data_IF_260728157269
#
_entry.id   IF_260728157269
#
_cell.length_a   1.000
_cell.length_b   1.000
_cell.length_c   1.000
_cell.angle_alpha   90.00
_cell.angle_beta   90.00
_cell.angle_gamma   90.00
#
_symmetry.space_group_name_H-M   'P 1'
#
loop_
_entity.id
_entity.type
_entity.pdbx_description
1 polymer ?
#
# COMPACT_ATOMS: atom_id res chain seq x y z
N UNK A 1 -9.86 -15.63 0.52
CA UNK A 1 -9.74 -14.57 0.25
C UNK A 1 -10.48 -14.56 -1.53
N UNK A 2 -11.52 -14.13 -1.49
CA UNK A 2 -12.25 -13.55 -2.26
C UNK A 2 -11.21 -13.24 -3.80
N UNK A 3 -11.27 -13.88 -5.07
CA UNK A 3 -10.75 -12.87 -5.74
C UNK A 3 -11.58 -11.89 -6.43
N UNK A 4 -10.37 -10.61 -6.63
CA UNK A 4 -11.19 -9.19 -7.37
C UNK A 4 -11.34 -9.28 -9.01
N UNK A 5 -11.88 -9.51 -9.73
CA UNK A 5 -12.24 -9.54 -10.93
C UNK A 5 -12.67 -7.88 -11.37
N UNK A 6 -10.62 -7.27 -12.39
CA UNK A 6 -10.95 -6.35 -12.67
C UNK A 6 -11.49 -5.83 -14.23
N UNK A 7 -12.01 -4.90 -14.17
CA UNK A 7 -12.98 -4.67 -15.77
C UNK A 7 -13.14 -3.28 -15.85
N UNK A 8 -13.20 -2.59 -17.11
CA UNK A 8 -13.96 -1.36 -17.27
C UNK A 8 -15.50 -1.37 -17.72
N UNK A 9 -16.04 0.35 -17.39
CA UNK A 9 -17.27 0.65 -17.82
C UNK A 9 -17.44 1.61 -18.69
N UNK A 10 -18.38 0.80 -19.98
CA UNK A 10 -18.32 1.83 -20.32
C UNK A 10 -19.88 2.21 -20.83
N UNK A 11 -20.22 3.07 -20.64
CA UNK A 11 -21.31 3.37 -20.61
C UNK A 11 -22.40 3.25 -19.26
N UNK A 12 -23.29 1.75 -19.83
CA UNK A 12 -23.74 0.89 -18.75
C UNK A 12 -23.44 -0.18 -18.65
N UNK A 13 -22.70 -0.48 -19.38
CA UNK A 13 -21.49 -1.98 -19.12
C UNK A 13 -20.33 -1.79 -18.99
N UNK A 14 -20.40 -3.27 -18.00
CA UNK A 14 -19.21 -3.98 -17.25
C UNK A 14 -18.69 -4.85 -18.10
N UNK A 15 -17.45 -4.10 -18.96
CA UNK A 15 -16.32 -5.24 -19.45
C UNK A 15 -15.46 -5.56 -18.66
N UNK A 16 -15.57 -6.59 -18.22
CA UNK A 16 -14.56 -7.60 -17.60
C UNK A 16 -13.21 -7.96 -18.34
N UNK A 17 -12.23 -7.77 -17.42
CA UNK A 17 -10.96 -8.18 -18.52
C UNK A 17 -10.78 -10.18 -18.33
N UNK A 18 -11.12 -10.93 -17.80
CA UNK A 18 -11.27 -12.18 -17.66
C UNK A 18 -12.33 -12.78 -17.36
N UNK A 19 -12.91 -12.32 -18.36
CA UNK A 19 -14.27 -13.25 -18.09
C UNK A 19 -14.65 -14.85 -18.13
N UNK A 20 -13.51 -15.60 -18.74
CA UNK A 20 -13.70 -16.64 -18.56
C UNK A 20 -13.26 -17.14 -17.36
N UNK A 21 -12.39 -16.78 -16.63
CA UNK A 21 -12.19 -16.94 -14.95
C UNK A 21 -13.38 -16.62 -14.46
N UNK A 22 -13.94 -15.51 -14.62
CA UNK A 22 -15.00 -15.14 -13.37
C UNK A 22 -16.08 -15.74 -13.77
N UNK A 23 -16.49 -15.98 -14.88
CA UNK A 23 -17.57 -17.71 -15.16
C UNK A 23 -17.46 -18.42 -14.45
N UNK A 24 -16.08 -19.23 -14.45
CA UNK A 24 -15.51 -20.51 -13.79
C UNK A 24 -15.95 -20.16 -12.33
N UNK A 25 -15.28 -19.03 -11.85
CA UNK A 25 -15.30 -18.80 -10.46
C UNK A 25 -17.22 -18.82 -9.86
N UNK A 26 -18.14 -18.03 -10.74
CA UNK A 26 -19.47 -18.07 -10.67
C UNK A 26 -20.31 -19.79 -10.05
N UNK A 27 -20.02 -20.71 -10.64
CA UNK A 27 -19.76 -21.89 -10.74
C UNK A 27 -19.94 -22.40 -9.03
N UNK A 28 -19.07 -22.05 -8.61
CA UNK A 28 -18.81 -21.94 -7.17
C UNK A 28 -19.96 -22.15 -6.24
N UNK A 29 -20.93 -20.57 -6.58
CA UNK A 29 -22.17 -20.25 -6.01
C UNK A 29 -23.25 -20.53 -6.87
N UNK A 30 -23.34 -21.62 -7.20
CA UNK A 30 -24.73 -22.04 -8.20
C UNK A 30 -25.82 -22.80 -6.96
N UNK A 31 -26.69 -21.96 -7.15
CA UNK A 31 -27.99 -21.71 -6.68
C UNK A 31 -27.99 -21.07 -5.24
N UNK A 32 -26.74 -19.70 -4.97
CA UNK A 32 -26.80 -19.36 -4.07
C UNK A 32 -27.39 -17.72 -4.11
N UNK A 33 -27.95 -17.00 -3.11
CA UNK A 33 -27.56 -15.83 -3.12
C UNK A 33 -26.56 -15.39 -3.04
N UNK A 34 -26.23 -13.88 -3.76
CA UNK A 34 -24.53 -13.71 -3.84
C UNK A 34 -25.01 -12.17 -3.81
N UNK A 35 -23.91 -11.74 -3.37
CA UNK A 35 -23.68 -9.73 -3.66
C UNK A 35 -22.57 -9.28 -4.36
N UNK A 36 -22.82 -8.68 -5.31
CA UNK A 36 -22.19 -7.62 -6.24
C UNK A 36 -21.49 -6.31 -5.45
N UNK A 37 -20.13 -6.58 -5.27
CA UNK A 37 -19.75 -4.61 -5.28
C UNK A 37 -19.11 -4.34 -6.24
N UNK A 38 -19.16 -3.35 -6.71
CA UNK A 38 -18.59 -2.91 -7.99
C UNK A 38 -17.67 -1.06 -7.11
N UNK A 39 -16.62 -0.98 -7.05
CA UNK A 39 -15.38 -0.72 -6.36
C UNK A 39 -14.20 0.28 -7.73
N UNK A 40 -14.07 1.01 -7.47
CA UNK A 40 -12.55 1.86 -8.37
C UNK A 40 -11.81 1.09 -7.89
N UNK A 41 -10.84 0.14 -8.44
CA UNK A 41 -9.92 -0.47 -7.92
C UNK A 41 -8.68 0.42 -7.11
N UNK A 42 -8.47 0.58 -6.02
CA UNK A 42 -7.48 1.32 -5.47
C UNK A 42 -6.44 0.17 -6.25
N UNK A 43 -5.19 0.82 -6.24
CA UNK A 43 -3.81 0.46 -6.71
C UNK A 43 -3.93 -0.24 -4.67
N UNK A 44 -3.90 -1.59 -4.34
CA UNK A 44 -3.14 -1.65 -3.32
C UNK A 44 -1.94 -1.68 -3.63
N UNK A 45 -1.29 -1.19 -2.74
CA UNK A 45 0.46 -0.89 -2.98
C UNK A 45 1.04 -2.02 -3.56
N UNK A 46 2.30 -2.39 -4.29
CA UNK A 46 2.16 -3.45 -5.30
C UNK A 46 2.54 -4.13 -3.57
N UNK A 47 2.64 -5.66 -4.31
CA UNK A 47 2.95 -6.51 -2.96
C UNK A 47 4.27 -6.53 -2.71
N UNK A 48 5.29 -6.02 -3.83
CA UNK A 48 6.56 -5.37 -3.58
C UNK A 48 6.96 -3.94 -2.85
N UNK A 49 6.07 -2.86 -3.17
CA UNK A 49 6.24 -1.82 -2.25
C UNK A 49 5.96 -2.45 -0.79
N UNK A 50 4.68 -3.26 -0.58
CA UNK A 50 4.65 -3.22 0.79
C UNK A 50 5.95 -4.26 1.39
N UNK A 51 6.45 -5.00 0.52
CA UNK A 51 7.72 -5.93 0.88
C UNK A 51 9.00 -5.10 1.32
N UNK A 52 8.81 -4.24 0.69
CA UNK A 52 10.29 -3.25 0.57
C UNK A 52 10.23 -2.55 1.75
N UNK A 53 8.62 -1.82 1.96
CA UNK A 53 8.63 -0.99 3.13
C UNK A 53 8.96 -1.72 4.19
N UNK A 54 8.03 -2.83 4.78
CA UNK A 54 8.20 -3.74 5.79
C UNK A 54 9.48 -4.18 5.92
N UNK A 55 9.96 -5.19 4.82
CA UNK A 55 11.34 -6.18 4.92
C UNK A 55 12.35 -5.30 4.73
N UNK A 56 13.07 -4.24 4.16
CA UNK A 56 13.66 -3.40 4.05
C UNK A 56 13.92 -2.34 5.07
N UNK A 57 13.38 -1.20 4.57
CA UNK A 57 12.94 0.53 5.18
C UNK A 57 12.86 -0.33 6.61
N UNK A 58 11.55 -1.00 7.49
CA UNK A 58 11.10 -0.71 9.10
C UNK A 58 12.35 -1.56 9.23
N UNK A 59 12.93 -2.82 9.10
CA UNK A 59 14.03 -3.12 9.25
C UNK A 59 15.46 -2.57 9.46
N UNK A 60 15.43 -2.18 8.52
CA UNK A 60 16.99 -1.21 8.79
C UNK A 60 16.83 -0.28 10.07
N UNK A 61 15.73 0.81 9.69
CA UNK A 61 15.28 1.31 11.41
C UNK A 61 15.02 1.12 12.40
N UNK A 62 14.41 -0.25 12.58
CA UNK A 62 14.60 -0.47 13.59
C UNK A 62 16.12 -1.33 14.74
N UNK A 63 16.76 -1.83 13.60
CA UNK A 63 17.80 -1.86 13.74
C UNK A 63 19.03 -1.02 14.32
N UNK A 64 18.99 0.18 13.39
CA UNK A 64 19.20 1.56 13.94
C UNK A 64 19.19 2.11 14.72
N UNK A 65 18.21 2.33 15.14
CA UNK A 65 17.46 3.16 16.68
C UNK A 65 17.37 2.29 17.11
N UNK A 66 17.29 0.95 17.60
CA UNK A 66 17.45 0.43 18.62
C UNK A 66 15.53 0.47 19.17
N UNK A 67 14.47 0.30 18.55
CA UNK A 67 12.93 -0.06 18.46
C UNK A 67 12.51 -1.14 17.74
N UNK A 68 10.85 -1.23 18.11
CA UNK A 68 10.59 -2.44 17.36
C UNK A 68 10.21 -2.38 16.23
N UNK A 69 9.74 -2.97 15.19
CA UNK A 69 9.28 -2.58 13.67
C UNK A 69 7.84 -1.66 13.62
N UNK A 70 7.05 -2.02 14.51
CA UNK A 70 5.97 -1.15 14.78
C UNK A 70 6.39 0.07 15.40
N UNK A 71 7.08 0.23 16.44
CA UNK A 71 7.40 1.56 16.91
C UNK A 71 8.07 2.76 16.04
N UNK A 72 8.71 2.31 15.00
CA UNK A 72 9.48 2.43 13.75
C UNK A 72 8.30 3.13 12.74
N UNK A 73 7.35 2.41 12.77
CA UNK A 73 6.08 2.41 11.77
C UNK A 73 5.03 3.76 12.10
N UNK A 74 4.91 3.65 13.64
CA UNK A 74 4.29 4.45 14.20
C UNK A 74 4.72 5.78 13.85
N UNK A 75 6.20 6.17 14.42
CA UNK A 75 7.29 7.33 14.48
C UNK A 75 7.12 8.07 12.88
N UNK A 76 7.20 6.98 12.08
CA UNK A 76 7.30 7.65 10.47
C UNK A 76 6.25 7.81 10.15
N UNK A 77 5.15 7.32 10.24
CA UNK A 77 3.41 7.84 9.99
C UNK A 77 3.83 9.19 10.77
N UNK A 78 3.75 9.10 12.05
CA UNK A 78 3.70 10.85 12.92
C UNK A 78 3.92 11.73 12.64
N UNK A 79 5.59 11.21 11.79
CA UNK A 79 6.62 12.04 11.43
C UNK A 79 6.68 12.84 10.06
N UNK A 80 5.95 11.90 8.96
CA UNK A 80 5.71 12.18 7.97
C UNK A 80 4.57 12.61 7.25
N UNK A 81 3.41 11.91 7.94
CA UNK A 81 1.97 11.62 7.63
C UNK A 81 0.93 12.42 8.35
N UNK A 82 1.74 13.36 9.02
CA UNK A 82 0.73 14.14 9.79
C UNK A 82 0.18 15.68 8.96
N UNK A 83 -0.94 15.89 8.48
CA UNK A 83 -1.75 16.67 7.97
C UNK A 83 -1.87 18.01 8.91
N UNK A 84 -1.05 19.37 9.06
CA UNK A 84 -1.09 20.08 9.47
C UNK A 84 -1.76 21.23 8.54
N UNK A 85 -2.42 20.69 7.83
CA UNK A 85 -2.93 22.17 6.81
C UNK A 85 -4.46 22.41 7.38
N UNK A 86 -4.68 21.58 8.83
CA UNK A 86 -5.70 22.40 9.32
C UNK A 86 -5.94 22.37 10.90
N UNK A 87 -6.95 23.17 11.30
CA UNK A 87 -6.70 23.94 12.89
C UNK A 87 -6.58 22.67 14.12
N UNK A 88 -7.14 21.16 13.12
CA UNK A 88 -6.36 20.06 14.16
C UNK A 88 -5.87 19.00 13.01
N UNK A 89 -4.67 18.94 13.04
CA UNK A 89 -3.77 18.19 12.35
C UNK A 89 -4.06 16.57 12.76
N UNK A 90 -4.33 16.14 11.76
CA UNK A 90 -5.13 14.38 11.37
C UNK A 90 -3.87 14.03 10.96
N UNK A 91 -3.72 12.39 11.34
CA UNK A 91 -3.21 11.44 11.56
C UNK A 91 -3.21 10.94 10.19
N UNK A 92 -2.36 10.76 8.91
CA UNK A 92 -2.80 9.95 7.63
C UNK A 92 -2.37 8.47 8.08
N UNK A 93 -3.39 7.16 7.74
CA UNK A 93 -2.72 5.81 7.62
C UNK A 93 -2.39 5.95 6.28
N UNK A 94 -1.07 5.09 6.53
CA UNK A 94 -0.58 4.71 5.29
C UNK A 94 -1.48 3.55 4.13
N UNK A 95 -2.16 3.16 4.47
CA UNK A 95 -3.01 2.30 4.31
C UNK A 95 -3.91 3.42 3.08
N UNK A 96 -4.29 4.35 2.98
CA UNK A 96 -4.82 5.28 2.44
C UNK A 96 -4.17 6.22 1.64
N UNK A 97 -2.66 6.15 1.25
CA UNK A 97 -1.75 6.54 0.50
C UNK A 97 -1.82 5.48 -0.92
N UNK A 98 -1.71 6.81 -2.15
CA UNK A 98 -1.72 5.82 -3.53
C UNK A 98 -0.34 5.64 -3.89
N UNK A 99 0.14 4.89 -4.71
CA UNK A 99 1.29 4.61 -5.35
C UNK A 99 2.03 5.88 -5.65
N UNK A 100 1.50 6.84 -5.92
CA UNK A 100 2.66 8.01 -5.72
C UNK A 100 2.75 8.76 -4.53
N UNK A 101 1.40 9.06 -3.61
CA UNK A 101 2.02 9.70 -2.31
C UNK A 101 2.59 8.58 -1.68
N UNK A 102 3.11 7.35 -1.65
CA UNK A 102 3.44 6.12 -0.98
C UNK A 102 5.18 6.13 -1.26
N UNK A 103 5.27 6.42 -2.36
CA UNK A 103 7.03 6.82 -3.08
C UNK A 103 7.43 7.73 -2.40
N UNK A 104 6.86 8.95 -2.68
CA UNK A 104 6.44 10.38 -1.95
C UNK A 104 7.45 10.05 -0.52
N UNK A 105 6.57 9.50 0.13
CA UNK A 105 6.89 8.96 1.59
C UNK A 105 8.02 8.26 1.85
N UNK A 106 8.22 7.02 0.94
CA UNK A 106 9.58 6.58 1.11
C UNK A 106 10.61 7.37 0.96
N UNK A 107 10.22 7.91 -0.19
CA UNK A 107 11.43 9.20 -0.45
C UNK A 107 12.11 10.34 1.13
N UNK A 108 11.32 10.67 1.37
CA UNK A 108 11.02 11.71 2.72
C UNK A 108 11.86 10.67 3.46
N UNK A 109 11.46 9.10 4.11
CA UNK A 109 12.02 8.27 4.66
C UNK A 109 13.35 8.61 4.76
N UNK A 110 13.58 7.68 3.10
CA UNK A 110 15.34 7.55 2.83
C UNK A 110 15.85 8.84 2.69
N UNK A 111 15.93 10.14 2.45
CA UNK A 111 16.38 11.17 3.00
C UNK A 111 16.57 11.53 3.89
N UNK A 112 15.50 11.26 4.86
CA UNK A 112 16.02 11.64 6.29
C UNK A 112 16.76 10.77 6.94
N UNK A 113 16.70 9.37 6.90
CA UNK A 113 17.52 8.64 7.50
C UNK A 113 19.00 8.58 6.99
N UNK A 114 18.85 9.17 5.76
CA UNK A 114 20.40 9.10 5.60
C UNK A 114 20.65 10.88 6.24
N UNK A 115 20.42 11.99 6.20
CA UNK A 115 20.54 13.12 6.38
C UNK A 115 20.39 13.34 8.08
N UNK A 116 19.57 12.77 8.98
CA UNK A 116 19.62 13.07 9.87
C UNK A 116 20.22 11.57 11.06
N UNK A 117 20.32 10.45 10.73
CA UNK A 117 20.78 9.19 10.99
C UNK A 117 21.85 8.81 10.61
N UNK A 118 22.34 9.55 9.69
CA UNK A 118 23.37 8.63 8.69
C UNK A 118 23.11 6.99 7.82
N UNK A 119 21.69 7.10 7.79
CA UNK A 119 21.38 5.52 7.84
C UNK A 119 20.95 5.63 6.65
N UNK A 120 21.75 4.56 5.67
CA UNK A 120 21.55 4.42 4.14
C UNK A 120 20.48 3.49 3.85
N UNK A 121 19.31 3.40 3.54
CA UNK A 121 17.93 2.65 3.39
C UNK A 121 18.27 2.33 1.52
N UNK A 122 18.69 1.24 1.06
CA UNK A 122 18.79 0.80 -0.27
C UNK A 122 17.08 1.59 -0.99
N UNK A 123 17.31 1.38 -2.34
CA UNK A 123 16.19 1.66 -2.87
C UNK A 123 15.81 0.05 -3.48
N UNK A 124 14.38 0.12 -3.95
CA UNK A 124 13.76 -1.27 -3.77
C UNK A 124 14.09 -1.77 -5.28
N UNK A 125 15.14 -1.80 -6.11
CA UNK A 125 15.78 -1.78 -7.40
C UNK A 125 17.13 -2.05 -7.03
N UNK A 126 17.85 -2.06 -6.10
CA UNK A 126 19.11 -2.78 -5.79
C UNK A 126 19.14 -3.64 -4.23
N UNK A 127 18.00 -4.14 -3.77
CA UNK A 127 17.62 -5.54 -3.28
C UNK A 127 16.87 -6.67 -3.83
N UNK A 128 17.15 -7.63 -3.39
CA UNK A 128 16.63 -8.70 -4.04
C UNK A 128 15.34 -9.00 -2.41
N UNK A 129 14.22 -8.87 -2.91
CA UNK A 129 13.06 -9.11 -2.07
C UNK A 129 12.40 -10.32 -2.30
#
# INVERSE_FOLDING_TARGET
>A
MNPIFLGKVEGNKLNLYSPKEFNKYLLNFANKEVQVVVSIPKKQRSNEENRYYWGVVIKILSEHIGYTDEEIHEALKLKFLKDESREIPILRSTASLTTVEFEEYLEKIRMWAAQELNCIIPEPNEVEL
#
